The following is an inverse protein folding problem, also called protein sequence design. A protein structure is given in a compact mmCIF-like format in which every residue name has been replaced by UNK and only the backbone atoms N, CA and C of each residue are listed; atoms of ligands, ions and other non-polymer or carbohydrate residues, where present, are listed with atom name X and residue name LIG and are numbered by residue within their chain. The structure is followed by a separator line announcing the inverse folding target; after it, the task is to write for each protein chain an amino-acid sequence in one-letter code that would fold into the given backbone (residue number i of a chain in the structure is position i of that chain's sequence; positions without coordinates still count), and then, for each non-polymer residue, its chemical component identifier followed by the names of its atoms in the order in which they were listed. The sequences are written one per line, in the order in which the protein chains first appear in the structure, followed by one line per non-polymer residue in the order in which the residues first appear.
data_IF_467219175807
#
_entry.id   IF_467219175807
#
_cell.length_a   1.000
_cell.length_b   1.000
_cell.length_c   1.000
_cell.angle_alpha   90.00
_cell.angle_beta   90.00
_cell.angle_gamma   90.00
#
_symmetry.space_group_name_H-M   'P 1'
#
loop_
_entity.id
_entity.type
_entity.pdbx_description
1 polymer ?
#
# COMPACT_ATOMS: atom_id res chain seq x y z
N UNK A 1 70.63 48.12 -39.42
CA UNK A 1 69.95 47.41 -38.07
C UNK A 1 68.86 47.63 -38.59
N UNK A 2 68.00 47.24 -38.11
CA UNK A 2 66.52 46.81 -37.91
C UNK A 2 65.37 47.34 -39.28
N UNK A 3 64.65 46.28 -39.33
CA UNK A 3 63.77 45.72 -40.45
C UNK A 3 63.25 44.76 -40.56
N UNK A 4 64.45 43.48 -40.24
CA UNK A 4 63.82 42.19 -40.73
C UNK A 4 63.11 41.45 -39.78
N UNK A 5 62.50 41.79 -38.27
CA UNK A 5 62.12 41.27 -37.33
C UNK A 5 60.82 41.27 -37.37
N UNK A 6 59.88 41.78 -38.09
CA UNK A 6 58.35 42.00 -38.08
C UNK A 6 58.05 41.49 -39.05
N UNK A 7 58.07 40.74 -40.19
CA UNK A 7 57.89 39.92 -41.46
C UNK A 7 57.65 38.33 -41.36
N UNK A 8 58.76 37.94 -40.01
CA UNK A 8 58.29 36.35 -39.35
C UNK A 8 57.48 35.98 -38.40
N UNK A 9 56.57 36.99 -37.51
CA UNK A 9 55.60 37.12 -36.48
C UNK A 9 54.48 37.47 -37.41
N UNK A 10 54.28 37.14 -38.49
CA UNK A 10 52.63 37.41 -39.28
C UNK A 10 52.61 35.91 -40.18
N UNK A 11 53.64 35.42 -40.42
CA UNK A 11 53.67 33.96 -40.78
C UNK A 11 53.40 32.90 -39.96
N UNK A 12 53.18 33.09 -38.77
CA UNK A 12 53.25 31.88 -37.56
C UNK A 12 51.90 31.85 -37.08
N UNK A 13 51.04 32.91 -37.21
CA UNK A 13 49.56 33.15 -36.75
C UNK A 13 48.85 32.59 -37.57
N UNK A 14 48.95 31.65 -38.97
CA UNK A 14 47.95 31.44 -40.14
C UNK A 14 47.91 30.06 -40.31
N UNK A 15 48.26 29.37 -38.89
CA UNK A 15 48.10 27.96 -39.34
C UNK A 15 47.61 27.19 -38.10
N UNK A 16 47.12 27.47 -37.11
CA UNK A 16 45.77 26.94 -36.36
C UNK A 16 44.68 27.20 -37.14
N UNK A 17 44.37 26.47 -37.93
CA UNK A 17 42.77 26.12 -38.47
C UNK A 17 42.73 24.63 -37.62
N UNK A 18 42.29 24.85 -36.37
CA UNK A 18 41.27 23.58 -35.50
C UNK A 18 40.73 23.17 -36.62
N UNK A 19 41.03 21.63 -36.97
CA UNK A 19 40.17 21.07 -37.50
C UNK A 19 38.84 20.84 -36.05
N UNK A 20 37.75 21.52 -36.34
CA UNK A 20 36.60 21.06 -35.92
C UNK A 20 36.44 19.79 -35.93
N UNK A 21 36.84 18.71 -35.25
CA UNK A 21 36.33 17.38 -35.40
C UNK A 21 35.41 17.99 -34.60
N UNK A 22 33.86 17.75 -35.00
CA UNK A 22 32.63 17.86 -34.71
C UNK A 22 32.18 15.93 -34.64
N UNK A 23 32.23 15.55 -33.61
CA UNK A 23 32.22 13.80 -33.37
C UNK A 23 30.36 14.31 -34.27
N UNK A 24 30.30 13.06 -35.13
CA UNK A 24 28.68 13.23 -35.49
C UNK A 24 27.65 12.64 -33.97
N UNK A 25 26.72 13.56 -33.90
CA UNK A 25 26.12 13.01 -33.04
C UNK A 25 25.00 12.01 -33.62
N UNK A 26 25.37 11.21 -33.02
CA UNK A 26 24.31 9.25 -33.50
C UNK A 26 23.09 10.15 -33.58
N UNK A 27 21.94 10.19 -34.59
CA UNK A 27 20.37 10.36 -34.55
C UNK A 27 20.05 9.46 -33.32
N UNK A 28 19.07 9.75 -32.30
CA UNK A 28 18.17 8.68 -31.89
C UNK A 28 17.46 7.77 -32.71
N UNK A 29 17.37 6.64 -32.66
CA UNK A 29 16.65 5.23 -33.25
C UNK A 29 15.30 5.22 -32.57
N UNK A 30 14.84 5.16 -33.60
CA UNK A 30 13.58 4.46 -33.04
C UNK A 30 13.37 2.92 -32.85
N UNK A 31 13.09 2.40 -31.11
CA UNK A 31 13.42 1.01 -30.85
C UNK A 31 11.90 0.48 -30.81
N UNK A 32 10.64 0.94 -31.13
CA UNK A 32 9.39 0.75 -30.74
C UNK A 32 8.43 1.82 -31.12
N UNK A 33 7.55 1.03 -32.44
CA UNK A 33 6.10 2.22 -32.90
C UNK A 33 5.36 1.32 -32.03
N UNK A 34 4.63 2.59 -31.51
CA UNK A 34 3.36 2.09 -30.69
C UNK A 34 2.13 3.16 -30.63
N UNK A 35 1.05 2.50 -31.50
CA UNK A 35 -0.28 3.87 -32.77
C UNK A 35 0.66 5.06 -33.47
N UNK A 36 -0.03 6.20 -32.92
CA UNK A 36 0.74 7.29 -33.42
C UNK A 36 2.44 7.82 -32.68
N UNK A 37 2.51 6.89 -31.57
CA UNK A 37 3.56 7.29 -30.73
C UNK A 37 5.10 6.21 -30.77
N UNK A 38 5.79 6.97 -30.50
CA UNK A 38 7.24 6.02 -30.74
C UNK A 38 8.38 6.09 -29.20
N UNK A 39 8.92 4.55 -28.75
CA UNK A 39 10.22 4.43 -28.20
C UNK A 39 11.15 4.38 -28.68
N UNK A 40 12.27 5.60 -28.26
CA UNK A 40 13.57 5.98 -28.56
C UNK A 40 14.49 4.69 -27.99
N UNK A 41 15.65 5.09 -28.71
CA UNK A 41 16.51 3.79 -28.10
C UNK A 41 17.21 4.46 -27.08
N UNK A 42 17.72 5.57 -26.93
CA UNK A 42 17.94 6.19 -25.37
C UNK A 42 16.71 6.11 -24.35
N UNK A 43 15.37 6.03 -24.57
CA UNK A 43 14.36 5.35 -23.78
C UNK A 43 14.40 4.49 -23.29
N UNK A 44 14.68 3.41 -23.62
CA UNK A 44 15.35 1.61 -23.22
C UNK A 44 16.29 2.03 -22.62
N UNK A 45 17.41 2.82 -23.05
CA UNK A 45 18.65 2.90 -22.77
C UNK A 45 17.93 3.68 -21.00
N UNK A 46 18.04 4.76 -20.72
CA UNK A 46 17.39 5.34 -19.41
C UNK A 46 17.10 4.52 -18.98
N UNK A 47 15.84 3.56 -19.03
CA UNK A 47 15.20 2.64 -18.43
C UNK A 47 15.85 1.86 -17.38
N UNK A 48 16.72 0.75 -19.08
CA UNK A 48 17.41 0.37 -18.39
C UNK A 48 18.07 0.88 -17.16
N UNK A 49 19.13 1.71 -17.63
CA UNK A 49 20.00 2.26 -16.45
C UNK A 49 19.00 2.58 -14.60
N UNK A 50 17.90 2.82 -14.90
CA UNK A 50 17.26 3.29 -13.79
C UNK A 50 17.09 1.66 -13.54
N UNK A 51 16.37 0.66 -13.48
CA UNK A 51 16.54 -0.71 -13.17
C UNK A 51 17.23 -1.42 -12.33
N UNK A 52 18.80 -1.13 -13.47
CA UNK A 52 19.86 -1.63 -12.59
C UNK A 52 20.00 -0.85 -11.39
N UNK A 53 19.87 0.47 -11.13
CA UNK A 53 20.40 1.26 -10.41
C UNK A 53 19.59 0.65 -9.22
N UNK A 54 17.51 1.23 -8.94
CA UNK A 54 17.15 0.64 -8.22
C UNK A 54 17.43 -1.33 -7.73
N UNK A 55 17.85 -1.95 -8.55
CA UNK A 55 18.29 -3.07 -7.92
C UNK A 55 19.58 -3.66 -7.22
N UNK A 56 20.52 -2.41 -8.22
CA UNK A 56 21.63 -2.59 -7.11
C UNK A 56 21.20 -2.13 -5.47
N UNK A 57 20.60 -1.12 -4.92
CA UNK A 57 20.09 -0.56 -4.15
C UNK A 57 19.07 -1.28 -3.09
N UNK A 58 18.44 -1.99 -4.05
CA UNK A 58 17.75 -2.98 -2.92
C UNK A 58 18.18 -4.38 -3.32
N UNK A 59 19.48 -4.47 -3.34
CA UNK A 59 20.10 -6.10 -3.16
C UNK A 59 19.56 -7.00 -4.33
N UNK A 60 19.15 -6.73 -5.03
CA UNK A 60 18.17 -8.06 -5.58
C UNK A 60 19.10 -8.07 -7.16
N UNK A 61 19.01 -9.35 -7.79
CA UNK A 61 19.68 -10.40 -8.50
C UNK A 61 18.42 -9.58 -9.80
N UNK A 62 19.29 -9.52 -10.94
CA UNK A 62 18.32 -9.17 -12.43
C UNK A 62 18.69 -10.77 -13.03
N UNK A 63 18.00 -10.61 -14.21
CA UNK A 63 18.39 -11.57 -15.10
C UNK A 63 18.75 -11.21 -16.15
N UNK A 64 19.37 -12.03 -16.96
CA UNK A 64 20.27 -11.97 -18.33
C UNK A 64 19.66 -10.13 -19.35
N UNK A 65 20.73 -9.88 -19.65
CA UNK A 65 20.59 -8.10 -20.18
C UNK A 65 19.66 -8.05 -21.13
N UNK A 66 19.35 -9.32 -22.17
CA UNK A 66 18.13 -9.66 -22.71
C UNK A 66 16.72 -9.76 -22.62
N UNK A 67 16.78 -10.27 -21.68
CA UNK A 67 15.51 -10.70 -20.82
C UNK A 67 15.12 -9.26 -20.38
N UNK A 68 16.30 -8.47 -19.25
CA UNK A 68 15.81 -7.28 -18.98
C UNK A 68 15.12 -6.44 -19.76
N UNK A 69 16.09 -6.31 -21.41
CA UNK A 69 15.82 -5.38 -21.66
C UNK A 69 14.55 -5.86 -22.57
N UNK A 70 13.91 -6.82 -23.12
CA UNK A 70 12.72 -7.11 -23.33
C UNK A 70 11.43 -6.75 -22.56
N UNK A 71 11.76 -6.82 -21.11
CA UNK A 71 10.78 -6.70 -19.91
C UNK A 71 10.85 -5.24 -19.82
N UNK A 72 11.81 -4.18 -20.57
CA UNK A 72 12.08 -2.97 -20.28
C UNK A 72 10.98 -2.46 -21.13
N UNK A 73 11.44 -3.24 -22.38
CA UNK A 73 11.04 -2.82 -23.30
C UNK A 73 9.53 -2.90 -23.48
N UNK A 74 8.51 -3.72 -23.03
CA UNK A 74 6.99 -4.08 -23.03
C UNK A 74 6.71 -3.23 -21.78
N UNK A 75 6.93 -2.76 -21.00
CA UNK A 75 7.19 -1.91 -20.07
C UNK A 75 7.39 -0.26 -20.57
N UNK A 76 7.97 -0.13 -21.19
CA UNK A 76 7.81 0.88 -21.68
C UNK A 76 6.61 1.21 -22.95
N UNK A 77 6.49 0.34 -23.52
CA UNK A 77 4.85 -0.13 -24.53
C UNK A 77 3.43 0.53 -23.86
N UNK A 78 4.01 -0.20 -22.55
CA UNK A 78 2.08 -0.24 -21.81
C UNK A 78 2.44 1.05 -21.10
N UNK A 79 3.43 1.91 -21.08
CA UNK A 79 3.33 3.10 -20.44
C UNK A 79 3.24 3.69 -21.57
N UNK A 80 3.47 3.74 -22.89
CA UNK A 80 3.15 4.72 -23.78
C UNK A 80 1.81 4.48 -24.26
N UNK A 81 1.20 3.13 -24.17
CA UNK A 81 -0.33 2.97 -24.44
C UNK A 81 -1.22 3.72 -23.50
N UNK A 82 -0.95 3.61 -21.79
CA UNK A 82 -1.78 4.29 -21.05
C UNK A 82 -1.57 5.89 -21.24
N UNK A 83 -0.81 6.13 -21.40
CA UNK A 83 -0.27 7.96 -21.70
C UNK A 83 -1.18 8.38 -23.03
N UNK A 84 -1.06 6.95 -23.99
CA UNK A 84 -1.74 7.85 -24.91
C UNK A 84 -3.54 7.55 -24.89
N UNK A 85 -4.00 7.03 -23.66
CA UNK A 85 -5.48 6.89 -23.45
C UNK A 85 -5.66 7.81 -22.63
N UNK A 86 -5.07 8.12 -21.43
CA UNK A 86 -4.50 9.66 -20.47
C UNK A 86 -5.24 10.43 -21.88
N UNK A 87 -4.10 11.07 -22.55
CA UNK A 87 -4.42 11.96 -23.56
C UNK A 87 -5.73 11.86 -24.58
N UNK A 88 -6.23 10.63 -24.90
CA UNK A 88 -7.83 10.76 -25.66
C UNK A 88 -8.75 10.92 -24.91
N UNK A 89 -8.59 10.83 -23.20
CA UNK A 89 -9.73 11.01 -22.72
C UNK A 89 -9.81 12.25 -22.21
N UNK A 90 -8.48 13.00 -22.08
CA UNK A 90 -8.61 14.35 -21.90
C UNK A 90 -7.60 14.85 -20.48
N UNK A 91 -7.42 13.74 -19.91
CA UNK A 91 -6.73 13.89 -18.90
C UNK A 91 -5.79 14.94 -18.66
N UNK A 92 -5.82 16.07 -17.68
CA UNK A 92 -4.98 16.99 -17.47
C UNK A 92 -4.37 17.12 -15.74
N UNK A 93 -3.24 17.15 -15.36
CA UNK A 93 -2.76 17.51 -14.01
C UNK A 93 -2.30 18.80 -14.01
N UNK A 94 -2.85 19.43 -13.30
CA UNK A 94 -2.65 21.30 -13.01
C UNK A 94 -1.20 20.94 -12.08
N UNK A 95 -0.74 22.11 -11.73
CA UNK A 95 0.27 22.35 -11.00
C UNK A 95 0.59 22.01 -9.86
N UNK A 96 -0.81 22.45 -9.10
CA UNK A 96 -0.94 22.33 -7.67
C UNK A 96 -1.06 20.80 -7.07
N UNK A 97 -1.70 19.90 -8.10
CA UNK A 97 -1.78 18.84 -8.09
C UNK A 97 -0.48 17.86 -7.67
N UNK A 98 0.54 18.41 -8.80
CA UNK A 98 1.83 17.81 -9.32
C UNK A 98 2.62 18.35 -8.61
N UNK A 99 2.82 19.59 -7.85
CA UNK A 99 3.19 20.04 -6.35
C UNK A 99 3.19 18.98 -5.15
N UNK A 100 1.44 18.90 -4.87
CA UNK A 100 1.76 18.25 -3.81
C UNK A 100 2.13 16.40 -3.90
N UNK A 101 1.57 15.82 -5.16
CA UNK A 101 2.39 14.45 -5.25
C UNK A 101 3.86 14.51 -5.32
N UNK A 102 4.81 15.30 -5.43
CA UNK A 102 6.20 15.45 -5.54
C UNK A 102 6.36 15.81 -3.94
N UNK A 103 5.96 16.63 -3.19
CA UNK A 103 5.65 16.63 -1.59
C UNK A 103 5.90 15.77 -1.09
N UNK A 104 4.80 15.11 -1.93
CA UNK A 104 4.25 13.27 -0.92
C UNK A 104 5.55 12.45 -1.35
N UNK A 105 6.27 12.18 -2.15
CA UNK A 105 7.58 11.52 -2.80
C UNK A 105 8.46 11.81 -1.76
N UNK A 106 8.90 13.46 -1.79
CA UNK A 106 9.87 13.83 -1.31
C UNK A 106 9.25 12.86 0.60
N UNK A 107 8.52 13.33 1.16
CA UNK A 107 7.83 12.72 2.47
C UNK A 107 8.04 11.22 2.71
N UNK A 108 8.09 10.89 1.65
CA UNK A 108 7.78 9.22 1.55
C UNK A 108 9.21 8.41 2.07
N UNK A 109 10.18 9.64 0.73
CA UNK A 109 11.88 9.24 0.85
C UNK A 109 12.54 9.66 2.22
N UNK A 110 11.60 10.65 2.85
CA UNK A 110 12.60 11.45 4.24
C UNK A 110 13.10 12.44 3.90
N UNK A 111 12.63 12.55 2.51
CA UNK A 111 13.68 14.03 2.49
C UNK A 111 12.88 15.27 2.33
N UNK A 112 13.65 16.56 1.84
CA UNK A 112 12.62 17.70 1.74
C UNK A 112 12.45 17.97 0.22
N UNK A 113 11.99 18.36 -0.51
CA UNK A 113 11.40 19.00 -2.29
C UNK A 113 12.67 19.32 -2.71
N UNK A 114 13.71 20.09 -1.92
CA UNK A 114 14.82 20.37 -2.11
C UNK A 114 15.97 19.55 -2.28
N UNK A 115 16.19 18.79 -1.53
CA UNK A 115 17.03 17.30 -1.31
C UNK A 115 16.44 16.46 -2.44
N UNK A 116 15.41 16.34 -2.78
CA UNK A 116 14.93 15.65 -3.42
C UNK A 116 15.05 16.23 -4.98
N UNK A 117 15.35 17.30 -5.23
CA UNK A 117 15.55 17.88 -6.65
C UNK A 117 16.93 17.64 -6.71
N UNK A 118 17.68 18.43 -5.58
CA UNK A 118 19.34 17.97 -5.58
C UNK A 118 19.30 15.94 -5.97
N UNK A 119 18.75 15.59 -5.12
CA UNK A 119 18.80 13.60 -5.89
C UNK A 119 18.72 13.38 -7.28
N UNK A 120 17.87 14.24 -7.88
CA UNK A 120 17.38 14.30 -9.00
C UNK A 120 18.12 14.87 -9.82
N UNK A 121 18.78 15.59 -9.75
CA UNK A 121 19.86 16.23 -10.39
C UNK A 121 21.49 15.37 -10.43
N UNK A 122 21.74 14.48 -8.99
CA UNK A 122 22.82 13.70 -9.07
C UNK A 122 22.38 12.52 -10.17
N UNK A 123 21.48 12.12 -10.40
CA UNK A 123 20.80 11.05 -11.36
C UNK A 123 20.72 11.75 -12.73
N UNK A 124 21.31 13.03 -13.39
CA UNK A 124 21.54 13.57 -14.67
C UNK A 124 20.10 13.95 -15.01
N UNK A 125 18.78 13.73 -14.30
CA UNK A 125 17.84 14.44 -14.38
C UNK A 125 17.67 16.00 -14.62
N UNK A 126 17.03 16.67 -15.66
CA UNK A 126 16.26 17.73 -14.66
C UNK A 126 15.62 17.89 -14.00
N UNK A 127 15.33 18.77 -13.12
CA UNK A 127 13.54 19.34 -11.75
C UNK A 127 12.70 19.36 -13.26
N UNK A 128 13.26 19.90 -14.43
CA UNK A 128 11.58 20.00 -15.27
C UNK A 128 11.46 18.74 -15.98
N UNK A 129 12.45 17.73 -16.07
CA UNK A 129 12.28 16.79 -16.91
C UNK A 129 11.66 15.83 -15.94
N UNK A 130 11.91 15.52 -14.41
CA UNK A 130 11.19 14.43 -13.62
C UNK A 130 9.91 15.76 -12.98
N UNK A 131 9.55 16.35 -13.53
CA UNK A 131 8.20 17.04 -13.06
C UNK A 131 7.23 17.00 -14.38
N UNK A 132 7.95 16.47 -15.46
CA UNK A 132 7.00 15.87 -16.52
C UNK A 132 7.12 14.53 -16.57
N UNK A 133 7.66 13.75 -16.08
CA UNK A 133 7.57 12.34 -15.47
C UNK A 133 6.40 11.98 -14.64
N UNK A 134 6.61 12.73 -13.67
CA UNK A 134 5.76 12.70 -12.47
C UNK A 134 4.11 13.27 -13.15
N UNK A 135 4.24 14.26 -13.98
CA UNK A 135 2.61 14.51 -14.65
C UNK A 135 1.83 13.37 -15.69
N UNK A 136 2.98 12.73 -16.26
CA UNK A 136 2.42 11.81 -17.26
C UNK A 136 2.35 10.14 -16.47
N UNK A 137 2.90 9.75 -15.43
CA UNK A 137 2.71 8.97 -14.34
C UNK A 137 1.60 9.11 -13.17
N UNK A 138 1.17 9.99 -13.19
CA UNK A 138 0.39 10.73 -12.34
C UNK A 138 -1.29 10.76 -13.72
N UNK A 139 -0.96 11.22 -15.10
CA UNK A 139 -1.75 11.28 -15.91
C UNK A 139 -2.90 9.38 -16.15
N UNK A 140 -1.25 8.74 -16.68
CA UNK A 140 -1.45 7.84 -16.77
C UNK A 140 -2.58 7.03 -15.83
N UNK A 141 -2.20 7.05 -14.62
CA UNK A 141 -2.80 6.45 -13.21
C UNK A 141 -4.36 6.95 -13.41
N UNK A 142 -4.11 8.42 -13.20
CA UNK A 142 -6.20 8.87 -13.41
C UNK A 142 -6.79 8.59 -14.56
N UNK A 143 -6.35 8.02 -15.93
CA UNK A 143 -6.77 7.64 -16.68
C UNK A 143 -7.05 5.97 -16.48
N UNK A 144 -6.48 5.26 -15.99
CA UNK A 144 -6.17 3.80 -15.19
C UNK A 144 -7.66 3.42 -14.87
N UNK A 145 -7.19 4.95 -13.84
CA UNK A 145 -8.49 4.60 -12.19
C UNK A 145 -10.01 5.29 -13.13
N UNK A 146 -9.81 5.75 -13.78
CA UNK A 146 -10.99 6.28 -14.30
C UNK A 146 -12.06 5.42 -15.14
N UNK A 147 -11.03 4.49 -16.07
CA UNK A 147 -11.49 3.74 -16.98
C UNK A 147 -11.75 2.51 -16.14
N UNK A 148 -10.73 1.94 -15.71
CA UNK A 148 -11.36 0.58 -14.50
C UNK A 148 -12.65 0.92 -13.51
N UNK A 149 -12.57 1.90 -13.02
CA UNK A 149 -13.61 2.12 -11.87
C UNK A 149 -15.13 1.62 -12.84
N UNK A 150 -15.56 2.35 -14.18
CA UNK A 150 -16.08 2.40 -14.85
C UNK A 150 -16.78 0.91 -15.61
N UNK A 151 -16.13 -0.27 -15.26
CA UNK A 151 -16.23 -1.67 -15.35
C UNK A 151 -16.23 -2.38 -13.95
N UNK A 152 -16.46 -1.33 -13.06
CA UNK A 152 -16.30 -2.15 -11.94
C UNK A 152 -18.22 -2.13 -11.04
N UNK A 153 -18.60 -3.17 -10.73
CA UNK A 153 -20.01 -3.30 -10.53
C UNK A 153 -19.89 -4.05 -8.72
N UNK A 154 -20.42 -3.79 -7.96
CA UNK A 154 -20.27 -3.97 -6.56
C UNK A 154 -21.84 -4.56 -6.34
N UNK A 155 -22.04 -5.68 -6.31
CA UNK A 155 -23.77 -5.85 -6.12
C UNK A 155 -23.90 -5.80 -3.97
N UNK A 156 -25.11 -5.49 -3.64
CA UNK A 156 -25.15 -5.38 -2.28
C UNK A 156 -25.39 -6.74 -1.58
N UNK A 157 -25.71 -7.77 -1.97
CA UNK A 157 -25.79 -9.35 -2.14
C UNK A 157 -23.95 -9.67 -1.83
N UNK A 158 -23.24 -9.18 -2.63
CA UNK A 158 -21.72 -9.26 -2.29
C UNK A 158 -20.85 -8.81 -1.03
N UNK A 159 -21.29 -7.07 -0.87
CA UNK A 159 -20.99 -6.35 0.69
C UNK A 159 -21.92 -7.07 1.46
N UNK A 160 -22.74 -7.83 1.71
CA UNK A 160 -23.70 -8.47 2.74
C UNK A 160 -22.90 -9.37 2.94
N UNK A 161 -22.69 -10.65 1.96
CA UNK A 161 -22.14 -11.52 2.23
C UNK A 161 -20.46 -11.58 2.81
N UNK A 162 -19.77 -10.72 2.48
CA UNK A 162 -18.07 -10.39 2.78
C UNK A 162 -18.43 -9.95 4.36
N UNK A 163 -18.98 -8.96 4.58
CA UNK A 163 -19.60 -8.91 5.76
C UNK A 163 -19.62 -9.70 7.02
N UNK A 164 -20.79 -10.90 6.72
CA UNK A 164 -21.02 -11.59 7.56
C UNK A 164 -19.54 -12.86 7.90
N UNK A 165 -19.01 -12.83 7.02
CA UNK A 165 -17.15 -13.74 6.60
C UNK A 165 -16.68 -12.76 7.60
N UNK A 166 -16.74 -11.36 7.43
CA UNK A 166 -15.70 -10.82 7.85
C UNK A 166 -16.35 -10.60 9.81
N UNK A 167 -17.23 -11.08 9.83
CA UNK A 167 -18.10 -11.10 11.47
C UNK A 167 -17.38 -12.51 11.89
N UNK A 168 -17.26 -13.49 11.23
CA UNK A 168 -17.16 -14.73 11.48
C UNK A 168 -15.66 -15.08 11.55
N UNK A 169 -14.90 -14.60 10.70
CA UNK A 169 -13.67 -14.92 10.95
C UNK A 169 -12.41 -14.17 12.42
N UNK A 170 -12.47 -14.69 13.47
CA UNK A 170 -10.99 -14.83 14.02
C UNK A 170 -10.13 -14.75 13.57
N UNK A 171 -9.44 -15.44 12.76
CA UNK A 171 -8.79 -14.91 12.00
C UNK A 171 -8.34 -14.13 10.86
N UNK A 172 -9.07 -12.25 11.23
CA UNK A 172 -8.80 -11.39 10.90
C UNK A 172 -7.79 -10.27 10.75
N UNK A 173 -6.96 -11.14 11.46
CA UNK A 173 -5.28 -10.19 12.06
C UNK A 173 -4.41 -10.89 11.35
N UNK A 174 -4.23 -11.70 10.71
CA UNK A 174 -2.63 -12.66 9.73
C UNK A 174 -2.90 -11.81 8.50
N UNK A 175 -1.30 -10.98 8.46
CA UNK A 175 -1.23 -10.33 7.05
C UNK A 175 -0.26 -11.56 6.74
N UNK A 176 -0.37 -11.86 5.29
CA UNK A 176 0.88 -12.15 4.52
C UNK A 176 1.31 -10.87 3.63
N UNK A 177 2.55 -11.28 3.99
CA UNK A 177 3.52 -10.81 3.12
C UNK A 177 3.31 -11.86 1.34
N UNK A 178 3.02 -11.10 0.28
CA UNK A 178 3.31 -11.99 -0.78
C UNK A 178 3.91 -11.88 -2.02
N UNK A 179 4.38 -12.54 -2.53
CA UNK A 179 5.15 -12.01 -4.12
C UNK A 179 4.50 -13.51 -5.29
N UNK A 180 4.42 -12.84 -6.18
CA UNK A 180 3.49 -13.64 -7.23
C UNK A 180 4.38 -13.38 -8.82
N UNK A 181 4.00 -14.76 -9.18
CA UNK A 181 4.60 -14.86 -11.05
C UNK A 181 3.57 -15.00 -11.76
N UNK A 182 2.98 -14.64 -12.93
CA UNK A 182 2.09 -14.88 -14.08
C UNK A 182 2.71 -15.16 -15.27
N UNK A 183 2.50 -16.06 -15.60
CA UNK A 183 2.96 -16.91 -17.21
C UNK A 183 1.33 -16.80 -17.64
N UNK A 184 1.58 -15.49 -18.78
CA UNK A 184 0.51 -15.40 -19.90
C UNK A 184 -0.40 -16.33 -21.03
N UNK A 185 -1.06 -16.47 -21.54
CA UNK A 185 -1.40 -17.19 -22.71
C UNK A 185 -1.39 -16.04 -23.88
N UNK A 186 -0.60 -16.67 -24.75
CA UNK A 186 0.13 -15.79 -25.91
C UNK A 186 -0.80 -16.40 -26.97
N UNK A 187 -1.59 -15.55 -27.98
CA UNK A 187 -2.25 -16.12 -29.21
C UNK A 187 -0.88 -16.76 -30.21
N UNK A 188 -1.41 -17.76 -30.48
CA UNK A 188 -1.02 -18.99 -31.05
C UNK A 188 0.14 -19.93 -30.19
N UNK A 189 0.28 -19.69 -28.97
CA UNK A 189 0.81 -20.62 -27.88
C UNK A 189 0.45 -21.61 -27.76
N UNK A 190 0.87 -23.02 -27.27
CA UNK A 190 -0.01 -23.98 -26.95
C UNK A 190 -0.41 -23.56 -25.27
N UNK A 191 -1.73 -23.90 -24.87
CA UNK A 191 -1.61 -24.20 -23.15
C UNK A 191 -1.00 -24.52 -22.93
N UNK A 192 -0.70 -26.17 -23.26
CA UNK A 192 0.06 -27.48 -22.66
C UNK A 192 1.51 -26.81 -22.32
N UNK A 193 2.17 -25.80 -23.47
CA UNK A 193 3.44 -25.07 -22.77
C UNK A 193 3.21 -24.29 -21.90
N UNK A 194 2.47 -23.54 -21.81
CA UNK A 194 2.28 -22.41 -20.92
C UNK A 194 2.22 -23.68 -19.37
N UNK A 195 1.94 -24.09 -19.36
CA UNK A 195 1.45 -25.25 -18.19
C UNK A 195 2.67 -25.85 -17.60
N UNK A 196 3.37 -26.87 -18.58
CA UNK A 196 4.66 -27.19 -18.63
C UNK A 196 5.36 -26.30 -17.98
N UNK A 197 5.89 -25.27 -18.27
CA UNK A 197 6.39 -23.78 -18.16
C UNK A 197 6.43 -23.92 -16.24
N UNK A 198 5.22 -23.39 -16.08
CA UNK A 198 4.58 -23.47 -15.10
C UNK A 198 4.92 -24.38 -13.88
N UNK A 199 4.93 -25.75 -14.13
CA UNK A 199 5.02 -26.77 -13.56
C UNK A 199 6.65 -26.99 -13.16
N UNK A 200 7.53 -26.66 -14.13
CA UNK A 200 9.19 -26.84 -14.14
C UNK A 200 9.60 -25.74 -13.22
N UNK A 201 8.66 -24.26 -13.53
CA UNK A 201 9.14 -22.98 -12.34
C UNK A 201 9.32 -23.25 -10.76
N UNK A 202 7.74 -24.04 -10.99
CA UNK A 202 7.40 -24.14 -9.15
C UNK A 202 8.52 -25.40 -8.78
N UNK A 203 9.18 -26.60 -9.64
CA UNK A 203 9.82 -27.24 -9.01
C UNK A 203 11.10 -26.52 -9.04
N UNK A 204 11.60 -25.80 -9.88
CA UNK A 204 12.62 -24.77 -9.26
C UNK A 204 12.82 -24.09 -7.99
N UNK A 205 11.33 -23.61 -8.12
CA UNK A 205 11.04 -22.36 -6.75
C UNK A 205 11.17 -23.66 -5.59
N UNK A 206 10.52 -24.90 -5.46
CA UNK A 206 11.30 -25.83 -4.28
C UNK A 206 12.33 -26.27 -4.21
N UNK A 207 13.29 -26.09 -5.29
CA UNK A 207 14.44 -26.59 -5.39
C UNK A 207 15.20 -25.52 -4.40
N UNK A 208 14.74 -24.24 -4.64
CA UNK A 208 15.65 -23.08 -3.80
C UNK A 208 15.67 -22.28 -4.53
N UNK A 209 15.21 -21.83 -5.69
CA UNK A 209 15.71 -21.04 -6.93
C UNK A 209 15.31 -19.54 -6.15
N UNK A 210 15.79 -18.43 -6.40
CA UNK A 210 15.71 -17.03 -6.24
C UNK A 210 14.28 -16.60 -6.64
N UNK A 211 13.35 -16.50 -5.98
CA UNK A 211 11.53 -15.89 -6.61
C UNK A 211 12.00 -14.85 -7.08
N UNK A 212 12.32 -13.29 -6.37
CA UNK A 212 12.74 -12.00 -7.26
C UNK A 212 13.15 -12.36 -8.66
N UNK A 213 14.31 -13.60 -9.17
CA UNK A 213 14.90 -13.30 -10.14
C UNK A 213 14.02 -14.16 -11.18
N UNK A 214 13.67 -15.15 -10.29
CA UNK A 214 12.66 -15.92 -11.29
C UNK A 214 11.08 -15.03 -11.49
N UNK A 215 10.71 -14.01 -10.97
CA UNK A 215 9.22 -13.43 -11.29
C UNK A 215 9.89 -12.08 -12.52
N UNK A 216 11.64 -11.47 -11.89
CA UNK A 216 11.73 -10.62 -13.27
C UNK A 216 12.25 -11.10 -14.58
N UNK A 217 12.58 -12.46 -14.56
CA UNK A 217 12.51 -13.17 -15.79
C UNK A 217 11.91 -13.64 -16.46
N UNK A 218 10.14 -14.20 -16.02
CA UNK A 218 9.33 -15.18 -15.85
C UNK A 218 7.79 -14.39 -16.25
N UNK A 219 7.98 -13.58 -15.40
CA UNK A 219 6.58 -12.79 -15.39
C UNK A 219 6.48 -11.98 -15.96
N UNK A 220 4.83 -11.86 -16.82
CA UNK A 220 4.47 -10.68 -17.32
C UNK A 220 3.57 -10.28 -16.66
N UNK A 221 3.47 -10.36 -15.22
CA UNK A 221 2.76 -9.43 -14.44
C UNK A 221 3.23 -8.24 -14.28
N UNK A 222 2.37 -6.87 -13.91
CA UNK A 222 2.98 -5.96 -13.42
C UNK A 222 3.84 -5.89 -12.29
N UNK A 223 4.15 -6.58 -11.40
CA UNK A 223 5.46 -6.32 -10.40
C UNK A 223 6.33 -7.16 -11.12
N UNK A 224 6.67 -7.72 -12.43
CA UNK A 224 7.76 -8.43 -13.14
C UNK A 224 9.29 -8.03 -12.35
N UNK A 225 8.94 -6.61 -12.63
CA UNK A 225 10.77 -5.95 -12.64
C UNK A 225 10.40 -5.62 -10.64
N UNK A 226 9.65 -5.84 -10.39
CA UNK A 226 10.10 -5.60 -8.67
C UNK A 226 10.19 -6.66 -7.79
N UNK A 227 10.23 -7.63 -8.64
CA UNK A 227 10.82 -8.98 -8.18
C UNK A 227 9.47 -9.82 -7.84
N UNK A 228 8.23 -9.12 -8.18
CA UNK A 228 7.07 -10.18 -7.86
C UNK A 228 6.47 -9.25 -6.73
N UNK A 229 6.78 -8.82 -5.60
CA UNK A 229 6.85 -8.23 -4.59
C UNK A 229 4.94 -7.88 -4.86
N UNK A 230 4.05 -8.19 -4.03
CA UNK A 230 2.15 -7.52 -3.87
C UNK A 230 2.57 -6.98 -2.31
N UNK A 231 3.67 -6.78 -1.29
CA UNK A 231 3.71 -6.73 -0.01
C UNK A 231 2.51 -7.20 0.48
N UNK A 232 2.26 -6.72 1.63
CA UNK A 232 1.48 -7.07 3.15
C UNK A 232 0.03 -6.85 2.71
N UNK A 233 -0.66 -8.33 3.01
CA UNK A 233 -2.36 -8.16 2.54
C UNK A 233 -2.53 -9.18 3.41
N UNK A 234 -4.49 -8.75 3.77
CA UNK A 234 -5.20 -9.66 4.28
C UNK A 234 -5.67 -10.86 3.39
N UNK A 235 -6.21 -12.40 3.63
CA UNK A 235 -6.63 -13.03 2.52
C UNK A 235 -7.41 -12.24 2.01
N UNK A 236 -8.69 -11.73 2.80
CA UNK A 236 -9.89 -11.07 2.66
C UNK A 236 -9.23 -9.93 1.24
N UNK A 237 -8.37 -9.28 1.58
CA UNK A 237 -7.81 -8.77 0.63
C UNK A 237 -7.01 -8.85 -0.96
N UNK A 238 -6.79 -10.41 -0.97
CA UNK A 238 -5.88 -10.70 -1.63
C UNK A 238 -7.36 -10.70 -3.06
N UNK A 239 -7.10 -10.88 -4.24
CA UNK A 239 -7.82 -11.62 -5.27
C UNK A 239 -8.38 -13.52 -4.61
N UNK A 240 -9.43 -13.66 -5.08
CA UNK A 240 -10.12 -15.03 -4.75
C UNK A 240 -9.49 -16.07 -4.97
N UNK A 241 -8.84 -16.04 -6.16
CA UNK A 241 -8.13 -17.09 -6.60
C UNK A 241 -7.10 -17.36 -5.89
N UNK A 242 -6.61 -16.14 -5.25
CA UNK A 242 -4.76 -16.48 -4.43
C UNK A 242 -5.91 -16.86 -2.89
N UNK A 243 -6.98 -15.92 -2.33
CA UNK A 243 -6.98 -16.09 -1.45
C UNK A 243 -7.18 -17.81 -1.15
N UNK A 244 -8.24 -18.41 -1.95
CA UNK A 244 -8.44 -19.52 -2.05
C UNK A 244 -7.33 -20.88 -2.00
N UNK A 245 -6.59 -20.19 -2.20
CA UNK A 245 -5.68 -21.32 -2.37
C UNK A 245 -4.22 -21.29 -0.75
N UNK A 246 -4.93 -20.61 -0.15
CA UNK A 246 -4.18 -20.32 1.32
C UNK A 246 -5.16 -20.70 2.17
N UNK A 247 -3.98 -21.74 2.74
CA UNK A 247 -5.34 -22.44 3.72
C UNK A 247 -4.55 -22.83 5.05
N UNK A 248 -3.63 -22.02 5.40
CA UNK A 248 -2.73 -21.99 6.48
C UNK A 248 -0.91 -22.32 5.68
N UNK A 249 -0.73 -21.53 5.14
CA UNK A 249 0.84 -21.66 4.71
C UNK A 249 2.03 -21.12 5.43
N UNK A 250 2.94 -22.01 5.50
CA UNK A 250 4.08 -21.15 6.68
C UNK A 250 4.49 -19.80 5.67
N UNK A 251 5.66 -19.24 6.39
CA UNK A 251 6.73 -18.82 5.80
C UNK A 251 7.19 -19.08 4.49
N UNK A 252 7.58 -19.01 3.44
CA UNK A 252 8.57 -19.52 2.33
C UNK A 252 7.71 -20.67 1.39
N UNK A 253 6.35 -21.06 1.67
CA UNK A 253 5.55 -21.95 1.09
C UNK A 253 4.99 -21.43 -0.78
N UNK A 254 5.65 -21.77 -1.67
CA UNK A 254 5.13 -22.20 -3.01
C UNK A 254 3.75 -22.18 -2.98
N UNK A 255 2.96 -21.71 -3.65
CA UNK A 255 1.25 -22.09 -4.38
C UNK A 255 1.49 -21.82 -5.56
N UNK A 256 0.78 -23.04 -6.33
CA UNK A 256 0.79 -23.11 -7.48
C UNK A 256 1.72 -24.60 -8.86
N UNK A 257 1.27 -24.23 -9.86
CA UNK A 257 0.82 -23.25 -10.51
C UNK A 257 -0.50 -23.18 -10.44
N UNK A 258 -1.35 -22.75 -10.42
CA UNK A 258 -2.73 -22.46 -10.80
C UNK A 258 -3.29 -21.56 -12.13
N UNK A 259 -5.07 -22.08 -12.53
CA UNK A 259 -4.97 -21.34 -14.20
C UNK A 259 -6.03 -20.30 -13.63
N UNK A 260 -5.83 -19.42 -14.16
CA UNK A 260 -6.97 -18.66 -14.24
C UNK A 260 -7.27 -18.06 -15.99
N UNK A 261 -8.34 -17.07 -16.51
CA UNK A 261 -8.49 -16.47 -17.68
C UNK A 261 -7.47 -16.37 -18.33
N UNK A 262 -6.55 -16.04 -17.97
CA UNK A 262 -4.94 -14.63 -18.20
C UNK A 262 -4.10 -15.70 -18.47
N UNK A 263 -3.88 -16.89 -17.88
CA UNK A 263 -2.61 -17.59 -18.03
C UNK A 263 -2.89 -18.51 -16.46
N UNK A 264 -1.24 -18.58 -15.85
CA UNK A 264 -0.66 -19.62 -14.47
C UNK A 264 -0.27 -18.67 -14.07
N UNK A 265 -0.41 -18.59 -12.63
CA UNK A 265 -0.21 -17.94 -11.57
C UNK A 265 0.40 -18.82 -10.47
N UNK A 266 1.42 -18.37 -9.84
CA UNK A 266 2.87 -18.84 -8.78
C UNK A 266 2.97 -17.81 -8.16
N UNK A 267 2.46 -18.31 -6.79
CA UNK A 267 2.59 -17.44 -5.91
C UNK A 267 3.57 -17.84 -4.51
N UNK A 268 4.08 -16.91 -4.01
CA UNK A 268 4.40 -17.32 -2.27
C UNK A 268 4.79 -16.00 -1.09
N UNK A 269 4.68 -17.13 0.04
CA UNK A 269 4.05 -16.33 1.14
C UNK A 269 5.55 -16.39 1.72
N UNK A 270 6.23 -14.39 1.28
CA UNK A 270 7.33 -14.23 1.98
C UNK A 270 7.35 -14.49 3.61
N UNK A 271 6.27 -13.29 4.20
CA UNK A 271 6.60 -13.78 5.49
C UNK A 271 4.96 -13.94 6.18
N UNK A 272 4.38 -13.97 7.19
CA UNK A 272 3.77 -13.99 7.93
C UNK A 272 3.80 -13.32 9.07
N UNK A 273 2.43 -12.45 9.36
CA UNK A 273 2.84 -11.94 10.75
C UNK A 273 1.03 -11.97 11.03
N UNK A 274 0.48 -12.14 12.38
CA UNK A 274 -0.46 -11.86 13.24
C UNK A 274 -0.76 -10.85 13.93
N UNK A 275 -1.86 -10.27 13.94
CA UNK A 275 -2.19 -8.65 15.06
C UNK A 275 -2.40 -9.76 15.84
N UNK A 276 -2.14 -9.44 17.48
CA UNK A 276 -2.78 -9.42 18.78
C UNK A 276 -4.04 -9.14 18.57
N UNK A 277 -5.00 -9.74 18.63
CA UNK A 277 -6.40 -9.80 18.96
C UNK A 277 -6.64 -8.67 19.71
N UNK A 278 -7.23 -7.25 19.50
CA UNK A 278 -8.05 -6.30 20.22
C UNK A 278 -9.51 -7.15 19.76
N UNK A 279 -9.96 -7.74 20.94
CA UNK A 279 -10.70 -8.03 21.21
C UNK A 279 -11.70 -6.92 21.62
N UNK A 280 -12.45 -6.16 21.74
CA UNK A 280 -12.80 -5.22 21.91
C UNK A 280 -14.20 -5.74 23.33
N UNK A 281 -13.96 -5.84 24.23
CA UNK A 281 -14.88 -5.86 24.75
C UNK A 281 -15.31 -4.64 25.56
N UNK A 282 -16.74 -4.02 25.53
CA UNK A 282 -17.75 -3.25 26.20
C UNK A 282 -17.88 -3.44 27.55
N UNK A 283 -17.79 -2.57 28.04
CA UNK A 283 -18.12 -2.60 29.48
C UNK A 283 -19.32 -1.76 29.99
N UNK A 284 -20.10 -2.46 30.75
CA UNK A 284 -21.54 -1.38 31.24
C UNK A 284 -21.35 -1.08 32.39
N UNK A 285 -20.74 -0.19 33.29
CA UNK A 285 -20.54 0.12 34.41
C UNK A 285 -20.98 1.90 34.64
N UNK A 286 -20.86 1.83 35.98
CA UNK A 286 -22.10 2.61 36.89
C UNK A 286 -20.97 3.13 38.09
N UNK A 287 -20.68 4.57 37.87
CA UNK A 287 -19.54 5.23 38.65
C UNK A 287 -20.62 6.38 40.32
N UNK A 288 -19.65 6.70 41.08
CA UNK A 288 -19.81 7.57 41.69
C UNK A 288 -18.86 8.51 41.61
N UNK A 289 -18.62 9.44 41.66
CA UNK A 289 -17.22 10.86 41.75
C UNK A 289 -17.35 11.48 42.86
N UNK A 290 -16.47 11.82 43.86
CA UNK A 290 -16.40 12.79 44.64
C UNK A 290 -14.93 13.50 44.13
N UNK A 291 -15.09 15.12 43.91
CA UNK A 291 -13.72 15.54 43.82
C UNK A 291 -13.18 15.70 45.06
N UNK A 292 -12.07 16.07 45.76
CA UNK A 292 -11.42 16.87 46.32
C UNK A 292 -11.59 18.06 46.63
N UNK A 293 -11.72 18.61 47.26
CA UNK A 293 -12.04 20.88 47.51
C UNK A 293 -10.82 20.68 48.39
N UNK A 294 -10.55 21.84 48.68
CA UNK A 294 -10.47 22.92 50.02
C UNK A 294 -10.82 22.29 51.58
N UNK A 295 -11.68 22.03 51.17
CA UNK A 295 -12.61 21.56 52.24
C UNK A 295 -12.85 20.12 52.62
N UNK A 296 -12.99 19.42 51.83
CA UNK A 296 -12.88 17.60 51.55
C UNK A 296 -11.69 17.45 50.76
N UNK A 297 -10.82 17.07 52.16
CA UNK A 297 -9.29 16.19 51.91
C UNK A 297 -9.76 14.92 51.23
N UNK A 298 -8.54 14.31 50.37
CA UNK A 298 -8.29 13.11 49.75
C UNK A 298 -8.88 11.75 50.61
N UNK A 299 -8.59 11.91 52.34
CA UNK A 299 -8.89 11.38 53.08
C UNK A 299 -10.61 11.16 52.99
N UNK A 300 -10.91 12.34 53.08
CA UNK A 300 -12.14 12.47 54.01
C UNK A 300 -13.49 12.14 52.76
N UNK A 301 -12.91 12.23 51.14
CA UNK A 301 -13.42 11.59 50.07
C UNK A 301 -13.39 10.42 50.20
N UNK A 302 -12.30 9.75 50.52
CA UNK A 302 -11.78 7.98 50.31
C UNK A 302 -13.27 7.50 51.53
N UNK A 303 -13.09 8.43 52.93
CA UNK A 303 -14.10 7.55 53.88
C UNK A 303 -15.36 7.93 53.66
N UNK A 304 -16.03 9.14 52.88
CA UNK A 304 -17.34 9.29 52.22
C UNK A 304 -17.74 8.45 51.30
N UNK A 305 -16.95 7.91 50.27
CA UNK A 305 -17.11 6.31 49.59
C UNK A 305 -17.35 5.34 50.06
N UNK A 306 -16.11 5.06 50.91
CA UNK A 306 -16.48 4.11 51.74
C UNK A 306 -17.44 3.26 52.68
N UNK A 307 -18.26 5.21 53.45
CA UNK A 307 -19.11 4.61 54.07
C UNK A 307 -20.68 4.65 52.67
N UNK A 308 -20.46 4.76 51.76
CA UNK A 308 -21.69 5.02 50.56
C UNK A 308 -21.99 3.41 50.29
N UNK A 309 -20.30 2.21 49.56
CA UNK A 309 -20.54 1.24 50.03
C UNK A 309 -20.81 0.30 50.94
N UNK A 310 -20.54 0.58 52.35
CA UNK A 310 -21.74 -0.17 53.52
C UNK A 310 -22.44 0.52 53.32
N UNK A 311 -23.81 1.32 53.04
CA UNK A 311 -24.75 1.80 53.44
C UNK A 311 -25.53 0.61 51.91
N UNK A 312 -24.94 0.57 50.74
CA UNK A 312 -25.42 0.01 49.65
C UNK A 312 -25.64 -1.59 50.40
N UNK A 313 -24.10 -2.01 50.89
CA UNK A 313 -24.36 -3.33 51.20
C UNK A 313 -24.70 -3.66 52.38
N UNK A 314 -25.88 -2.69 53.22
CA UNK A 314 -26.45 -3.21 53.99
C UNK A 314 -28.03 -3.01 53.82
N UNK A 315 -28.36 -2.04 52.45
CA UNK A 315 -30.02 -2.49 51.91
C UNK A 315 -30.20 -0.66 52.61
N UNK A 316 -29.24 -0.48 53.46
CA UNK A 316 -30.01 1.08 53.76
C UNK A 316 -30.46 2.40 52.51
N UNK A 317 -29.08 2.36 51.34
CA UNK A 317 -29.74 2.74 50.02
C UNK A 317 -29.12 2.09 48.82
N UNK A 318 -29.65 2.47 47.55
CA UNK A 318 -29.15 2.03 46.55
C UNK A 318 -27.98 2.87 45.55
N UNK A 319 -27.17 2.20 44.79
CA UNK A 319 -26.29 2.64 44.24
C UNK A 319 -26.57 4.35 43.63
N UNK A 320 -27.59 3.89 42.88
CA UNK A 320 -28.50 5.09 42.01
C UNK A 320 -29.16 6.55 42.64
N UNK A 321 -29.48 5.87 44.12
CA UNK A 321 -29.77 7.62 44.81
C UNK A 321 -28.61 7.52 45.39
N UNK A 322 -27.21 6.82 45.70
CA UNK A 322 -26.18 7.64 46.11
C UNK A 322 -25.47 8.48 45.26
N UNK A 323 -25.27 7.89 43.81
CA UNK A 323 -25.11 8.54 42.33
C UNK A 323 -25.79 10.10 42.45
N UNK A 324 -27.15 9.51 42.13
CA UNK A 324 -27.84 11.21 42.00
C UNK A 324 -27.54 12.18 42.92
N UNK A 325 -27.66 11.59 44.15
CA UNK A 325 -27.31 12.89 44.95
C UNK A 325 -25.91 13.18 45.28
N UNK A 326 -25.24 12.44 45.33
CA UNK A 326 -23.74 13.00 45.36
C UNK A 326 -22.85 12.79 44.20
N UNK A 327 -23.44 12.14 43.12
CA UNK A 327 -21.48 12.01 42.19
C UNK A 327 -21.70 13.59 41.68
N UNK A 328 -20.37 13.42 41.66
CA UNK A 328 -20.12 15.37 41.18
C UNK A 328 -19.96 14.71 39.42
N UNK A 329 -20.00 14.03 38.52
CA UNK A 329 -20.03 13.78 37.44
C UNK A 329 -21.58 14.44 37.27
N UNK A 330 -21.86 14.98 35.95
CA UNK A 330 -23.48 15.47 35.57
C UNK A 330 -24.22 14.79 35.09
N UNK A 331 -23.24 13.89 34.19
CA UNK A 331 -23.74 12.82 32.98
C UNK A 331 -24.03 12.22 33.33
N UNK A 332 -23.33 11.70 34.66
CA UNK A 332 -23.78 10.06 34.86
C UNK A 332 -24.62 9.99 35.91
N UNK A 333 -24.33 11.34 36.89
CA UNK A 333 -25.17 11.07 38.26
C UNK A 333 -26.77 11.27 37.88
N UNK A 334 -27.07 11.92 36.82
CA UNK A 334 -29.03 12.09 36.07
C UNK A 334 -29.29 10.62 36.01
N UNK A 335 -28.25 10.11 35.58
CA UNK A 335 -28.70 8.51 35.03
C UNK A 335 -28.09 7.26 36.07
N UNK A 336 -28.30 8.11 37.22
CA UNK A 336 -28.51 6.65 38.24
C UNK A 336 -26.77 6.93 38.25
N UNK A 337 -25.97 7.34 38.22
CA UNK A 337 -24.45 7.06 37.83
C UNK A 337 -23.91 6.28 36.58
N UNK A 338 -24.84 5.62 35.80
CA UNK A 338 -24.54 5.19 34.49
C UNK A 338 -23.67 5.16 33.44
N UNK A 339 -22.37 4.69 32.96
CA UNK A 339 -22.07 5.43 31.63
C UNK A 339 -22.41 4.55 30.84
N UNK A 340 -23.58 3.67 30.69
CA UNK A 340 -23.32 3.00 29.35
C UNK A 340 -22.66 2.30 28.90
N UNK A 341 -22.40 1.33 28.01
CA UNK A 341 -21.78 0.38 27.28
C UNK A 341 -20.56 1.39 26.29
N UNK A 342 -19.18 0.97 27.08
CA UNK A 342 -18.18 1.70 26.57
C UNK A 342 -16.78 1.05 26.39
N UNK A 343 -15.96 1.20 25.56
CA UNK A 343 -14.72 0.35 25.37
C UNK A 343 -14.09 0.71 26.41
N UNK A 344 -13.30 0.10 27.03
CA UNK A 344 -11.97 0.13 28.63
C UNK A 344 -11.17 1.56 27.92
N UNK A 345 -10.69 1.49 26.55
CA UNK A 345 -9.45 2.61 26.09
C UNK A 345 -10.23 3.98 26.73
N UNK A 346 -11.58 4.72 26.61
CA UNK A 346 -12.24 5.87 26.67
C UNK A 346 -11.96 5.95 28.13
N UNK A 347 -11.67 5.47 28.93
CA UNK A 347 -11.35 5.80 30.68
C UNK A 347 -9.85 6.04 30.69
N UNK A 348 -9.83 6.64 31.37
CA UNK A 348 -8.04 7.46 32.23
C UNK A 348 -7.71 5.72 32.45
N UNK A 349 -6.64 5.90 32.78
CA UNK A 349 -6.19 4.10 33.14
C UNK A 349 -6.45 4.07 34.54
N UNK A 350 -6.50 4.45 35.63
CA UNK A 350 -6.56 3.74 37.02
C UNK A 350 -8.06 3.32 37.22
N UNK A 351 -9.34 4.11 36.22
CA UNK A 351 -10.76 3.80 35.56
C UNK A 351 -10.33 2.98 35.18
N UNK A 352 -9.75 2.43 34.21
CA UNK A 352 -9.68 1.46 33.02
C UNK A 352 -9.49 0.05 33.67
N UNK A 353 -8.31 0.18 34.36
CA UNK A 353 -7.94 -1.10 35.42
C UNK A 353 -9.03 -1.43 36.20
N UNK A 354 -9.93 -0.66 36.83
CA UNK A 354 -10.91 -0.69 37.61
C UNK A 354 -12.20 -1.63 36.99
N UNK A 355 -12.71 -0.98 35.80
CA UNK A 355 -13.70 -1.69 34.99
C UNK A 355 -12.86 -2.99 34.13
N UNK A 356 -12.27 -3.39 34.03
CA UNK A 356 -11.56 -4.43 33.40
C UNK A 356 -11.15 -5.51 34.16
N UNK A 357 -10.89 -5.12 35.89
CA UNK A 357 -10.61 -6.19 36.49
C UNK A 357 -11.93 -6.65 37.26
N UNK A 358 -12.82 -5.73 37.72
CA UNK A 358 -13.77 -6.28 38.62
C UNK A 358 -14.62 -7.27 38.35
N UNK A 359 -14.94 -8.21 38.95
CA UNK A 359 -15.98 -8.93 38.37
C UNK A 359 -17.70 -8.17 38.42
N UNK A 360 -18.70 -8.68 37.53
CA UNK A 360 -19.56 -8.41 37.09
C UNK A 360 -20.40 -8.26 38.56
N UNK A 361 -21.37 -7.38 38.73
CA UNK A 361 -22.20 -6.92 39.81
C UNK A 361 -21.43 -6.57 41.55
N UNK A 362 -20.04 -6.56 41.35
CA UNK A 362 -19.18 -5.82 42.34
C UNK A 362 -19.19 -4.84 42.16
N UNK A 363 -19.20 -4.10 43.32
CA UNK A 363 -18.78 -2.43 43.86
C UNK A 363 -17.02 -2.65 44.12
N UNK A 364 -16.33 -1.59 43.62
CA UNK A 364 -14.70 -1.41 43.72
C UNK A 364 -14.39 -0.86 44.94
N UNK A 365 -13.35 -0.68 45.82
CA UNK A 365 -13.01 -0.65 46.88
C UNK A 365 -12.78 1.23 45.98
N UNK A 366 -12.98 2.44 46.80
CA UNK A 366 -12.58 4.03 46.95
C UNK A 366 -10.95 3.78 45.86
N UNK A 367 -11.00 4.49 44.44
CA UNK A 367 -9.99 4.45 43.97
C UNK A 367 -9.53 6.20 43.49
N UNK A 368 -8.79 6.51 42.99
CA UNK A 368 -8.09 7.74 42.73
C UNK A 368 -7.87 8.16 41.51
N UNK A 369 -8.11 8.85 40.93
CA UNK A 369 -8.03 9.32 39.01
C UNK A 369 -8.11 10.92 38.96
N UNK A 370 -7.57 11.22 37.70
CA UNK A 370 -7.21 12.78 37.78
C UNK A 370 -8.34 13.19 37.98
N UNK A 371 -10.01 12.62 38.06
CA UNK A 371 -10.58 13.39 37.91
C UNK A 371 -11.27 13.53 39.78
N UNK A 372 -10.91 12.95 40.63
CA UNK A 372 -11.22 12.71 41.93
C UNK A 372 -11.07 11.72 42.09
N UNK A 373 -12.01 11.01 43.31
CA UNK A 373 -12.12 9.93 44.03
C UNK A 373 -13.58 8.93 43.60
N UNK A 374 -13.34 7.58 42.87
CA UNK A 374 -14.23 7.10 42.57
C UNK A 374 -14.76 5.70 43.09
N UNK A 375 -15.76 5.21 43.48
CA UNK A 375 -16.30 3.83 43.34
C UNK A 375 -16.92 3.59 41.61
N UNK A 376 -16.74 2.14 41.36
CA UNK A 376 -17.02 1.50 40.17
C UNK A 376 -17.62 0.45 40.34
N UNK A 377 -18.96 -0.17 39.57
CA UNK A 377 -19.50 -1.28 39.80
C UNK A 377 -19.59 -1.54 38.12
N UNK A 378 -19.33 -3.03 37.87
CA UNK A 378 -19.45 -3.13 36.21
C UNK A 378 -20.72 -4.08 36.46
N UNK A 379 -21.90 -3.40 36.14
CA UNK A 379 -23.11 -4.25 35.21
C UNK A 379 -23.49 -5.15 34.41
N UNK A 380 -22.57 -4.85 33.56
CA UNK A 380 -22.33 -6.01 32.13
C UNK A 380 -21.14 -5.75 31.48
N UNK A 381 -20.96 -7.07 30.67
CA UNK A 381 -19.49 -7.28 30.02
C UNK A 381 -20.16 -7.92 28.64
N UNK A 382 -20.14 -7.15 27.44
CA UNK A 382 -20.42 -7.52 26.05
C UNK A 382 -19.64 -7.25 25.26
N UNK A 383 -19.17 -8.98 24.69
CA UNK A 383 -18.63 -8.91 23.53
C UNK A 383 -19.75 -8.46 22.46
N UNK A 384 -19.29 -6.79 21.83
CA UNK A 384 -19.99 -6.26 20.54
C UNK A 384 -19.31 -6.39 19.26
N UNK A 385 -20.13 -6.95 18.33
CA UNK A 385 -19.88 -7.04 17.10
C UNK A 385 -19.61 -5.78 16.48
N UNK A 386 -19.01 -5.13 16.45
CA UNK A 386 -18.75 -3.82 16.12
C UNK A 386 -19.43 -3.28 14.54
N UNK A 387 -20.64 -3.07 14.75
CA UNK A 387 -21.72 -2.20 13.92
C UNK A 387 -21.90 -2.83 12.13
N UNK A 388 -22.63 -3.86 11.54
CA UNK A 388 -23.76 -4.16 10.32
C UNK A 388 -22.53 -2.83 9.43
N UNK A 389 -22.46 -1.74 9.42
CA UNK A 389 -22.55 -0.47 8.72
C UNK A 389 -20.73 -0.44 8.20
N UNK A 390 -19.72 -0.49 9.41
CA UNK A 390 -18.78 -0.74 9.47
C UNK A 390 -17.76 -1.26 8.90
N UNK A 391 -18.43 -3.06 9.24
CA UNK A 391 -18.27 -4.44 8.47
C UNK A 391 -18.77 -4.16 7.11
N UNK A 392 -19.80 -3.68 6.57
CA UNK A 392 -20.13 -3.69 5.16
C UNK A 392 -19.44 -2.06 4.54
N UNK A 393 -18.96 -1.51 5.38
CA UNK A 393 -18.09 -0.82 4.84
C UNK A 393 -16.38 -0.80 4.41
N UNK A 394 -16.44 -1.57 5.73
CA UNK A 394 -14.80 -2.37 4.94
C UNK A 394 -15.26 -3.51 4.16
N UNK A 395 -16.04 -4.27 3.92
CA UNK A 395 -16.02 -5.22 3.14
C UNK A 395 -16.11 -4.64 1.16
N UNK A 396 -17.24 -3.65 1.38
CA UNK A 396 -17.23 -2.96 -0.08
C UNK A 396 -15.72 -2.61 -0.64
N UNK A 397 -14.84 -1.79 0.67
CA UNK A 397 -13.91 -1.27 0.36
C UNK A 397 -12.87 -2.32 -0.34
N UNK A 398 -13.20 -3.62 0.37
CA UNK A 398 -12.48 -5.17 0.06
C UNK A 398 -12.82 -5.35 -1.45
N UNK A 399 -13.58 -5.98 -1.46
CA UNK A 399 -14.54 -6.09 -2.81
C UNK A 399 -14.37 -4.88 -3.77
N UNK A 400 -14.35 -3.52 -3.57
CA UNK A 400 -13.87 -2.38 -4.65
C UNK A 400 -12.18 -3.27 -5.00
N UNK A 401 -11.55 -2.86 -4.08
CA UNK A 401 -9.84 -3.22 -4.22
C UNK A 401 -9.64 -4.23 -5.73
N UNK A 402 -10.03 -5.36 -5.01
CA UNK A 402 -10.22 -6.84 -5.46
C UNK A 402 -10.46 -6.61 -6.64
N UNK A 403 -11.81 -6.14 -7.51
CA UNK A 403 -12.22 -5.94 -8.52
C UNK A 403 -11.63 -5.20 -9.26
N UNK A 404 -11.16 -4.05 -8.53
CA UNK A 404 -10.45 -2.83 -9.52
C UNK A 404 -8.88 -3.46 -10.19
N UNK A 405 -8.27 -4.55 -8.91
CA UNK A 405 -6.60 -5.26 -9.47
C UNK A 405 -7.10 -6.07 -10.55
N UNK A 406 -8.46 -7.03 -10.97
CA UNK A 406 -8.63 -7.58 -11.34
C UNK A 406 -9.12 -6.88 -13.32
N UNK A 407 -10.20 -6.04 -12.92
CA UNK A 407 -10.61 -5.39 -13.99
C UNK A 407 -9.11 -4.26 -14.50
N UNK A 408 -8.04 -3.83 -13.64
CA UNK A 408 -7.34 -2.79 -14.24
C UNK A 408 -5.80 -4.11 -14.94
N UNK A 409 -6.07 -5.13 -14.31
CA UNK A 409 -5.10 -6.00 -14.74
C UNK A 409 -5.73 -6.12 -16.50
N UNK A 410 -7.07 -7.13 -16.68
CA UNK A 410 -7.92 -7.18 -17.78
C UNK A 410 -7.48 -5.79 -19.00
N UNK A 411 -8.12 -4.59 -18.31
CA UNK A 411 -8.08 -3.61 -18.96
C UNK A 411 -6.54 -3.23 -19.95
N UNK A 412 -5.34 -3.54 -19.15
CA UNK A 412 -4.24 -3.41 -19.58
C UNK A 412 -4.04 -4.52 -20.63
N UNK A 413 -4.58 -5.72 -20.39
CA UNK A 413 -4.27 -6.65 -21.69
C UNK A 413 -5.39 -6.33 -22.55
N UNK A 414 -6.15 -6.03 -22.45
CA UNK A 414 -7.14 -5.96 -23.92
C UNK A 414 -6.26 -4.34 -24.15
N UNK A 415 -5.76 -3.31 -23.59
CA UNK A 415 -5.12 -1.84 -24.26
C UNK A 415 -3.74 -2.40 -25.07
N UNK A 416 -2.83 -3.73 -24.49
CA UNK A 416 -2.22 -3.77 -25.18
C UNK A 416 -2.42 -5.21 -26.01
N UNK A 417 -3.32 -5.97 -26.32
CA UNK A 417 -3.57 -6.57 -27.50
C UNK A 417 -4.39 -5.74 -28.17
N UNK A 418 -4.87 -4.77 -28.53
CA UNK A 418 -5.49 -4.27 -29.56
C UNK A 418 -4.71 -2.98 -30.05
N UNK A 419 -3.43 -2.63 -29.44
CA UNK A 419 -2.51 -1.80 -29.95
C UNK A 419 -1.93 -2.33 -30.92
N UNK A 420 -1.27 -1.65 -32.13
CA UNK A 420 -0.10 -1.69 -33.05
C UNK A 420 0.96 -1.58 -32.44
N UNK A 421 2.05 -2.78 -32.16
CA UNK A 421 3.15 -2.49 -31.68
C UNK A 421 4.28 -3.12 -32.95
N UNK A 422 5.08 -2.36 -33.29
CA UNK A 422 6.55 -2.92 -33.86
C UNK A 422 7.30 -2.74 -33.27
N UNK A 423 8.46 -3.70 -33.35
CA UNK A 423 9.83 -3.26 -32.49
C UNK A 423 10.86 -3.05 -33.47
N UNK A 424 11.07 -2.48 -34.02
CA UNK A 424 12.51 -2.54 -35.17
C UNK A 424 13.63 -3.19 -34.45
N UNK A 425 13.73 -3.99 -35.01
CA UNK A 425 15.54 -4.69 -34.97
C UNK A 425 16.78 -4.12 -35.37
N UNK A 426 17.74 -3.73 -35.17
CA UNK A 426 18.93 -3.40 -35.56
C UNK A 426 19.09 -3.40 -36.96
N UNK A 427 19.13 -3.47 -38.22
CA UNK A 427 19.68 -4.14 -39.44
C UNK A 427 21.63 -3.48 -39.19
N UNK A 428 21.61 -4.67 -38.50
CA UNK A 428 23.32 -4.42 -38.72
C UNK A 428 23.65 -5.23 -39.98
N UNK A 429 22.84 -5.90 -40.60
CA UNK A 429 22.94 -6.16 -42.07
C UNK A 429 22.27 -5.00 -43.21
N UNK A 430 23.34 -4.05 -43.61
CA UNK A 430 23.38 -3.35 -44.94
C UNK A 430 24.48 -2.61 -44.86
N UNK A 431 25.35 -3.13 -45.86
CA UNK A 431 26.47 -2.59 -46.35
C UNK A 431 27.73 -2.51 -45.13
#
# INVERSE_FOLDING_TARGET
MKLWKHTLLTLIGLLTIGTAQAQPVEMDRVAVVVNDGVILQSDVDAAMLTVQANAKQNGRSLPAQDVLREQVVEKLIIDTLQQQEADRIGVRIDDERLNQAINDIARDNKQTPEQLRAAVAEQGLTYAEFREQIRKEMSASEARNALVRRRINILPAEVDTLAEILAQETNATVQYKISHIQLRFNDGQDKADVEAQAKKLVQELNDGADFSKMASTYSKGPKALEGGDWGWMRKEEMPTIFADQIKMQNKGTIIGPFRSGVGFHILKIDDVKGLETVAVTEVNARHILIKPTIILSDEGAQKQLNDFIRRINNGEATFAELARQYSQDPGSAAQNGELGYQTPDLYVPEFKHQVETLPVGQISKPFKTVHGWHIVEVMDRREVDRTDSALKNKAYRILFNRKFNEEASAWLQELRAGAFVEVLKDNEDDN
#
